data_IF_233540755656
#
_entry.id   IF_233540755656
#
_cell.length_a   1.000
_cell.length_b   1.000
_cell.length_c   1.000
_cell.angle_alpha   90.00
_cell.angle_beta   90.00
_cell.angle_gamma   90.00
#
_symmetry.space_group_name_H-M   'P 1'
#
loop_
_entity.id
_entity.type
_entity.pdbx_description
1 polymer ?
#
# COMPACT_ATOMS: atom_id res chain seq x y z
N UNK A 1 -18.09 13.32 32.01
CA UNK A 1 -19.51 12.15 31.54
C UNK A 1 -17.69 10.92 31.05
N UNK A 2 -18.22 9.77 31.67
CA UNK A 2 -17.31 8.53 30.48
C UNK A 2 -18.03 8.37 29.86
N UNK A 3 -17.38 7.89 28.81
CA UNK A 3 -18.06 7.09 27.07
C UNK A 3 -18.36 5.72 27.95
N UNK A 4 -19.66 5.54 27.54
CA UNK A 4 -20.14 4.03 27.53
C UNK A 4 -19.59 3.27 26.90
N UNK A 5 -19.21 2.01 27.49
CA UNK A 5 -18.59 0.96 26.97
C UNK A 5 -19.37 0.03 25.73
N UNK A 6 -20.49 0.09 25.87
CA UNK A 6 -21.90 0.10 24.69
C UNK A 6 -21.56 0.41 23.71
N UNK A 7 -21.40 1.92 23.95
CA UNK A 7 -21.67 2.59 22.63
C UNK A 7 -20.23 2.03 21.72
N UNK A 8 -19.39 2.14 22.30
CA UNK A 8 -17.66 2.36 21.58
C UNK A 8 -17.91 0.54 20.84
N UNK A 9 -18.68 -0.49 21.78
CA UNK A 9 -18.78 -1.66 20.66
C UNK A 9 -19.14 -1.67 19.63
N UNK A 10 -20.79 -0.95 20.22
CA UNK A 10 -21.65 -0.77 19.00
C UNK A 10 -21.01 -0.08 17.58
N UNK A 11 -20.37 0.85 18.15
CA UNK A 11 -19.75 1.66 16.76
C UNK A 11 -18.73 0.87 16.00
N UNK A 12 -18.21 0.01 16.88
CA UNK A 12 -17.08 -0.98 16.36
C UNK A 12 -17.63 -2.51 15.32
N UNK A 13 -18.69 -2.66 15.94
CA UNK A 13 -19.33 -3.75 15.21
C UNK A 13 -20.24 -3.18 13.67
N UNK A 14 -20.47 -1.55 14.03
CA UNK A 14 -21.17 -1.16 13.06
C UNK A 14 -20.37 -1.37 11.41
N UNK A 15 -21.29 -1.44 10.57
CA UNK A 15 -20.85 -1.10 9.08
C UNK A 15 -19.70 -0.27 8.43
N UNK A 16 -20.31 1.23 9.18
CA UNK A 16 -19.58 2.52 8.83
C UNK A 16 -17.85 1.98 9.59
N UNK A 17 -17.84 1.26 10.42
CA UNK A 17 -16.71 0.71 10.77
C UNK A 17 -16.17 -0.03 10.74
N UNK A 18 -16.62 -0.75 9.89
CA UNK A 18 -16.08 -2.29 9.51
C UNK A 18 -15.94 -1.38 7.66
N UNK A 19 -16.03 -0.63 7.24
CA UNK A 19 -15.74 -0.39 5.85
C UNK A 19 -15.18 1.07 6.28
N UNK A 20 -14.76 1.77 7.34
CA UNK A 20 -13.45 2.43 7.46
C UNK A 20 -12.15 1.73 7.69
N UNK A 21 -12.18 0.64 8.26
CA UNK A 21 -11.77 -0.69 8.86
C UNK A 21 -10.94 -1.66 7.37
N UNK A 22 -11.79 -1.98 6.54
CA UNK A 22 -11.49 -2.01 5.38
C UNK A 22 -10.15 -1.23 4.61
N UNK A 23 -10.72 0.17 4.44
CA UNK A 23 -10.10 1.06 4.19
C UNK A 23 -8.20 1.04 4.79
N UNK A 24 -8.50 0.96 6.40
CA UNK A 24 -7.18 1.02 7.09
C UNK A 24 -6.27 -0.24 6.82
N UNK A 25 -7.01 -1.49 7.04
CA UNK A 25 -6.15 -3.13 7.10
C UNK A 25 -5.26 -3.45 5.87
N UNK A 26 -5.59 -2.77 4.52
CA UNK A 26 -4.43 -2.80 3.47
C UNK A 26 -3.42 -1.94 3.12
N UNK A 27 -3.08 -1.09 4.35
CA UNK A 27 -2.15 -0.29 5.04
C UNK A 27 -1.23 -1.98 5.21
N UNK A 28 -1.09 -2.89 4.88
CA UNK A 28 0.02 -4.36 5.08
C UNK A 28 1.04 -3.06 5.30
N UNK A 29 1.90 -3.62 5.91
CA UNK A 29 3.55 -2.66 6.55
C UNK A 29 4.08 -3.73 5.26
N UNK A 30 3.61 -4.58 4.65
CA UNK A 30 4.42 -4.87 3.57
C UNK A 30 4.38 -4.19 2.44
N UNK A 31 3.06 -4.17 1.59
CA UNK A 31 3.01 -2.92 0.81
C UNK A 31 3.80 -1.38 1.18
N UNK A 32 3.68 -1.33 1.54
CA UNK A 32 4.64 0.54 2.64
C UNK A 32 5.76 0.34 2.14
N UNK A 33 6.26 -0.79 2.43
CA UNK A 33 8.12 -1.04 2.24
C UNK A 33 8.19 -1.15 1.05
N UNK A 34 7.13 -1.58 -0.35
CA UNK A 34 7.74 -0.82 -1.45
C UNK A 34 7.12 0.22 -2.08
N UNK A 35 6.52 1.10 -1.58
CA UNK A 35 6.26 1.97 -2.21
C UNK A 35 7.47 3.49 -1.45
N UNK A 36 7.90 4.04 -2.35
CA UNK A 36 9.09 4.81 -2.11
C UNK A 36 8.72 6.06 -2.46
N UNK A 37 9.16 7.16 -1.82
CA UNK A 37 9.13 8.33 -2.55
C UNK A 37 9.88 8.54 -3.93
N UNK A 38 9.44 9.25 -5.09
CA UNK A 38 9.79 9.21 -6.08
C UNK A 38 11.36 10.49 -6.37
N UNK A 39 12.30 9.79 -6.89
CA UNK A 39 13.97 10.66 -6.70
C UNK A 39 13.50 11.48 -8.11
N UNK A 40 12.49 11.27 -8.81
CA UNK A 40 12.69 11.37 -10.40
C UNK A 40 12.37 13.09 -10.14
N UNK A 41 13.11 13.98 -10.94
CA UNK A 41 12.74 15.26 -11.16
C UNK A 41 11.37 15.52 -11.80
N UNK A 42 10.44 16.30 -11.23
CA UNK A 42 9.29 16.62 -11.53
C UNK A 42 8.20 15.39 -11.65
N UNK A 43 8.59 14.50 -10.55
CA UNK A 43 7.92 13.23 -9.64
C UNK A 43 7.81 13.59 -8.69
N UNK A 44 8.28 13.92 -7.75
CA UNK A 44 8.24 13.96 -6.31
C UNK A 44 6.94 13.98 -5.50
N UNK A 45 6.25 14.63 -6.31
CA UNK A 45 5.02 14.46 -5.69
C UNK A 45 4.00 12.85 -5.88
N UNK A 46 4.90 11.53 -6.58
CA UNK A 46 4.42 10.72 -6.63
C UNK A 46 5.28 9.48 -6.01
N UNK A 47 4.57 8.50 -5.64
CA UNK A 47 5.12 7.29 -5.24
C UNK A 47 5.64 6.37 -6.30
N UNK A 48 6.98 5.84 -6.04
CA UNK A 48 7.83 4.91 -6.64
C UNK A 48 7.42 3.37 -6.42
N UNK A 49 7.00 2.61 -6.92
CA UNK A 49 6.48 0.79 -6.69
C UNK A 49 8.01 0.04 -6.62
N UNK A 50 8.54 -0.32 -6.14
CA UNK A 50 9.82 -1.33 -6.14
C UNK A 50 9.64 -2.49 -7.22
N UNK A 51 8.56 -3.03 -6.37
CA UNK A 51 7.92 -4.70 -7.14
C UNK A 51 8.09 -4.26 -8.62
N UNK A 52 7.09 -3.26 -9.21
CA UNK A 52 6.38 -3.26 -10.12
C UNK A 52 6.98 -2.20 -11.43
N UNK A 53 8.16 -1.35 -10.64
CA UNK A 53 9.28 -0.05 -11.23
C UNK A 53 7.95 0.66 -11.73
N UNK A 54 7.29 0.86 -11.23
CA UNK A 54 5.65 2.21 -11.47
C UNK A 54 5.73 3.36 -10.57
N UNK A 55 5.68 4.45 -11.29
CA UNK A 55 5.22 5.50 -10.46
C UNK A 55 3.45 5.89 -10.26
N UNK A 56 3.47 5.89 -9.09
CA UNK A 56 1.57 5.72 -8.52
C UNK A 56 1.46 7.75 -7.92
N UNK A 57 0.05 7.99 -8.26
CA UNK A 57 -0.25 8.90 -7.50
C UNK A 57 0.30 9.10 -6.20
N UNK A 58 0.11 9.80 -4.91
CA UNK A 58 -0.04 9.42 -3.58
C UNK A 58 -1.36 10.27 -3.37
N UNK A 59 -2.18 9.39 -3.93
CA UNK A 59 -3.41 9.03 -3.45
C UNK A 59 -3.89 7.85 -3.00
N UNK A 60 -4.84 7.87 -1.71
CA UNK A 60 -4.74 6.46 -1.48
C UNK A 60 -5.46 5.67 -2.46
N UNK A 61 -6.87 5.89 -2.59
CA UNK A 61 -7.52 5.15 -3.74
C UNK A 61 -6.69 4.44 -5.12
N UNK A 62 -5.51 5.42 -5.54
CA UNK A 62 -5.12 4.95 -6.50
C UNK A 62 -3.85 4.05 -5.83
N UNK A 63 -3.30 4.22 -5.10
CA UNK A 63 -2.99 3.08 -3.96
C UNK A 63 -3.05 1.52 -4.08
N UNK A 64 -4.72 2.05 -3.53
CA UNK A 64 -5.30 0.85 -3.68
C UNK A 64 -5.54 0.15 -5.00
N UNK A 65 -6.02 0.67 -5.69
CA UNK A 65 -6.32 -0.02 -7.32
C UNK A 65 -5.09 -0.40 -7.72
N UNK A 66 -3.89 -0.13 -7.16
CA UNK A 66 -2.54 -0.85 -7.68
C UNK A 66 -1.79 -1.97 -6.79
N UNK A 67 -2.46 -2.10 -5.95
CA UNK A 67 -2.30 -3.05 -4.77
C UNK A 67 -3.12 -4.34 -4.90
N UNK A 68 -4.41 -3.66 -5.25
CA UNK A 68 -5.62 -4.87 -5.44
C UNK A 68 -5.20 -5.58 -6.93
N UNK A 69 -4.26 -4.63 -7.39
CA UNK A 69 -4.35 -4.99 -9.50
C UNK A 69 -3.50 -6.46 -9.31
N UNK A 70 -4.03 -6.80 -10.68
CA UNK A 70 -3.61 -8.29 -10.90
C UNK A 70 -2.04 -8.25 -10.86
N UNK A 71 -1.47 -7.35 -11.28
CA UNK A 71 0.28 -7.12 -11.69
C UNK A 71 0.73 -6.83 -10.57
N UNK A 72 0.50 -6.38 -9.35
CA UNK A 72 1.34 -6.26 -8.27
C UNK A 72 1.44 -7.58 -7.57
N UNK A 73 -0.11 -8.18 -7.04
CA UNK A 73 -0.41 -9.84 -6.44
C UNK A 73 0.74 -10.53 -7.67
N UNK A 74 0.61 -10.56 -9.07
CA UNK A 74 1.73 -11.31 -9.53
C UNK A 74 2.88 -11.55 -9.24
N UNK A 75 4.11 -10.06 -9.39
CA UNK A 75 4.96 -10.00 -8.69
C UNK A 75 5.32 -10.25 -7.24
N UNK A 76 4.38 -10.11 -6.38
CA UNK A 76 4.41 -10.03 -5.00
C UNK A 76 4.57 -11.43 -4.50
N UNK A 77 3.59 -12.79 -5.21
CA UNK A 77 3.85 -13.91 -5.43
C UNK A 77 5.11 -14.65 -5.60
N UNK A 78 5.01 -13.83 -7.16
CA UNK A 78 6.98 -14.60 -7.49
C UNK A 78 8.01 -14.05 -6.68
N UNK A 79 7.81 -13.11 -5.64
CA UNK A 79 8.79 -12.52 -4.88
C UNK A 79 8.61 -13.48 -3.66
N UNK A 80 7.50 -14.00 -3.29
CA UNK A 80 7.37 -14.19 -1.81
C UNK A 80 7.75 -16.11 -2.77
N UNK A 81 7.32 -16.42 -3.60
CA UNK A 81 7.75 -18.03 -3.72
C UNK A 81 8.70 -18.15 -4.20
N UNK A 82 9.48 -17.03 -5.05
CA UNK A 82 11.13 -17.14 -6.44
C UNK A 82 11.95 -16.96 -5.52
N UNK A 83 13.09 -17.51 -5.47
CA UNK A 83 14.30 -17.04 -5.17
C UNK A 83 14.82 -15.69 -5.59
N UNK A 84 14.81 -14.57 -4.62
CA UNK A 84 15.31 -13.73 -4.67
C UNK A 84 16.58 -13.05 -6.17
N UNK A 85 16.14 -13.60 -6.93
CA UNK A 85 16.64 -12.84 -8.29
C UNK A 85 16.36 -11.35 -8.72
N UNK A 86 16.78 -10.86 -8.05
CA UNK A 86 17.95 -9.32 -8.90
C UNK A 86 16.61 -8.45 -8.94
N UNK A 87 15.84 -7.87 -8.08
CA UNK A 87 15.45 -6.46 -8.11
C UNK A 87 15.97 -5.56 -7.31
N UNK A 88 17.43 -5.68 -6.97
CA UNK A 88 18.71 -4.55 -6.41
C UNK A 88 19.60 -4.32 -7.57
N UNK A 89 19.17 -3.36 -8.44
CA UNK A 89 20.47 -2.59 -9.19
C UNK A 89 19.96 -1.37 -9.88
N UNK A 90 18.89 -0.56 -9.85
CA UNK A 90 18.58 0.51 -11.01
C UNK A 90 17.99 1.78 -10.34
N UNK A 91 18.25 2.08 -9.48
CA UNK A 91 17.29 3.18 -8.85
C UNK A 91 18.61 3.49 -7.76
N UNK A 92 19.64 3.97 -8.29
CA UNK A 92 20.55 4.85 -7.63
C UNK A 92 21.63 4.95 -8.43
N UNK A 93 21.53 5.58 -9.63
CA UNK A 93 22.02 6.27 -10.70
C UNK A 93 21.28 7.34 -11.04
N UNK A 94 21.58 8.32 -10.96
CA UNK A 94 21.69 10.00 -11.30
C UNK A 94 21.93 10.89 -9.73
#
# INVERSE_FOLDING_TARGET
MPCKADAIQNYLSGKKYAKLQRLQCVENEEVKKHLVQSHKKGREHQLFCLLTQRHLNNRHDHIMKHVEGKRFQRVLKRCKYGRSTGIVSIYMKS
#
